data_IF_682830485227
#
_entry.id   IF_682830485227
#
_cell.length_a   1.000
_cell.length_b   1.000
_cell.length_c   1.000
_cell.angle_alpha   90.00
_cell.angle_beta   90.00
_cell.angle_gamma   90.00
#
_symmetry.space_group_name_H-M   'P 1'
#
loop_
_entity.id
_entity.type
_entity.pdbx_description
1 polymer ?
#
# COMPACT_ATOMS: atom_id res chain seq x y z
N UNK A 1 -5.25 14.96 6.81
CA UNK A 1 -6.22 14.66 7.93
C UNK A 1 -5.99 14.31 9.36
N UNK A 2 -4.96 14.02 9.69
CA UNK A 2 -4.78 13.94 11.18
C UNK A 2 -4.96 15.19 11.98
N UNK A 3 -5.02 16.33 11.68
CA UNK A 3 -5.33 17.36 12.77
C UNK A 3 -6.98 17.80 12.93
N UNK A 4 -7.78 16.76 12.36
CA UNK A 4 -9.02 17.11 12.63
C UNK A 4 -9.43 16.20 13.47
N UNK A 5 -8.99 14.84 13.31
CA UNK A 5 -9.42 13.56 14.34
C UNK A 5 -8.88 13.31 15.69
N UNK A 6 -7.75 14.81 16.06
CA UNK A 6 -7.22 14.78 17.42
C UNK A 6 -8.14 15.91 17.70
N UNK A 7 -8.62 17.60 16.72
CA UNK A 7 -9.69 17.80 17.37
C UNK A 7 -10.60 17.98 17.79
N UNK A 8 -11.33 16.53 16.99
CA UNK A 8 -12.70 16.33 17.28
C UNK A 8 -12.87 15.16 18.73
N UNK A 9 -11.76 14.46 18.81
CA UNK A 9 -11.34 13.28 19.92
C UNK A 9 -11.88 14.52 21.29
N UNK A 10 -10.42 15.50 21.12
CA UNK A 10 -10.49 16.62 22.08
C UNK A 10 -12.19 16.84 22.67
N UNK A 11 -13.07 17.24 21.57
CA UNK A 11 -14.10 17.76 21.73
C UNK A 11 -14.70 16.97 22.56
N UNK A 12 -15.08 15.52 22.42
CA UNK A 12 -15.70 14.54 22.34
C UNK A 12 -15.40 13.93 23.40
N UNK A 13 -14.70 14.12 24.21
CA UNK A 13 -14.17 13.22 25.49
C UNK A 13 -14.61 14.79 26.51
N UNK A 14 -14.32 15.93 26.12
CA UNK A 14 -15.09 17.14 26.80
C UNK A 14 -16.47 17.02 27.18
N UNK A 15 -17.16 16.89 25.95
CA UNK A 15 -18.59 16.43 26.30
C UNK A 15 -18.70 15.26 26.81
N UNK A 16 -18.24 13.89 26.85
CA UNK A 16 -18.68 12.91 27.23
C UNK A 16 -18.22 12.69 29.28
N UNK A 17 -17.11 14.05 29.43
CA UNK A 17 -17.00 14.39 31.05
C UNK A 17 -18.03 15.10 31.59
N UNK A 18 -18.79 15.66 30.70
CA UNK A 18 -19.94 16.80 31.34
C UNK A 18 -21.67 16.07 30.75
N UNK A 19 -21.41 14.95 30.18
CA UNK A 19 -22.73 14.23 30.30
C UNK A 19 -22.56 12.44 29.89
N UNK A 20 -22.10 11.94 30.97
CA UNK A 20 -21.48 10.73 31.30
C UNK A 20 -22.73 9.33 30.33
N UNK A 21 -24.31 9.97 30.91
CA UNK A 21 -25.03 9.34 30.53
C UNK A 21 -24.93 9.20 28.69
N UNK A 22 -24.43 9.86 27.94
CA UNK A 22 -24.17 9.62 26.78
C UNK A 22 -23.48 8.71 25.84
N UNK A 23 -24.10 7.69 26.47
CA UNK A 23 -22.82 6.34 25.69
C UNK A 23 -22.83 6.16 24.51
N UNK A 24 -23.81 6.88 23.37
CA UNK A 24 -23.09 7.25 21.52
C UNK A 24 -22.12 7.65 21.38
N UNK A 25 -21.41 8.93 22.34
CA UNK A 25 -20.46 9.16 22.19
C UNK A 25 -18.84 8.02 21.81
N UNK A 26 -19.09 7.63 22.99
CA UNK A 26 -18.09 6.66 22.80
C UNK A 26 -17.90 6.35 21.67
N UNK A 27 -19.16 5.52 20.56
CA UNK A 27 -18.70 5.59 19.23
C UNK A 27 -18.09 6.85 18.30
N UNK A 28 -18.44 7.74 18.30
CA UNK A 28 -17.83 8.51 17.65
C UNK A 28 -16.36 8.70 18.11
N UNK A 29 -16.01 8.94 19.49
CA UNK A 29 -14.86 8.84 19.70
C UNK A 29 -13.85 7.83 19.56
N UNK A 30 -14.66 6.54 19.19
CA UNK A 30 -13.72 5.32 18.52
C UNK A 30 -13.43 5.33 17.24
N UNK A 31 -14.60 6.17 16.52
CA UNK A 31 -13.84 6.82 14.96
C UNK A 31 -13.02 7.28 15.00
N UNK A 32 -12.84 7.90 16.15
CA UNK A 32 -11.21 9.35 15.76
C UNK A 32 -10.37 8.65 16.01
N UNK A 33 -10.15 7.46 17.30
CA UNK A 33 -9.49 6.77 17.18
C UNK A 33 -8.64 5.80 16.62
N UNK A 34 -9.97 5.13 15.53
CA UNK A 34 -9.60 4.45 15.01
C UNK A 34 -9.00 5.16 13.50
N UNK A 35 -9.19 6.06 13.02
CA UNK A 35 -8.51 7.11 12.32
C UNK A 35 -7.04 7.42 12.46
N UNK A 36 -6.99 7.68 13.74
CA UNK A 36 -5.32 7.77 14.84
C UNK A 36 -4.73 6.62 14.99
N UNK A 37 -5.16 5.64 14.48
CA UNK A 37 -4.56 3.92 14.29
C UNK A 37 -4.64 3.33 16.52
N UNK A 38 -4.94 4.10 16.54
CA UNK A 38 -4.79 3.60 18.06
C UNK A 38 -6.94 2.78 18.41
N UNK A 39 -6.19 1.74 17.44
CA UNK A 39 -7.34 0.19 17.86
C UNK A 39 -7.68 0.00 18.70
N UNK A 40 -6.87 -0.32 19.80
CA UNK A 40 -6.62 -0.98 21.09
C UNK A 40 -8.10 0.09 21.73
N UNK A 41 -7.34 1.38 22.18
CA UNK A 41 -8.03 2.51 22.51
C UNK A 41 -9.97 2.36 22.01
N UNK A 42 -9.98 2.42 20.41
CA UNK A 42 -11.29 2.24 19.98
C UNK A 42 -11.97 1.15 20.59
N UNK A 43 -11.64 -0.20 20.38
CA UNK A 43 -11.88 -1.04 20.97
C UNK A 43 -12.86 -1.17 21.98
N UNK A 44 -11.70 -0.67 23.23
CA UNK A 44 -12.35 -0.87 24.29
C UNK A 44 -13.66 0.51 24.70
N UNK A 45 -13.38 1.56 24.31
CA UNK A 45 -14.69 2.57 23.81
C UNK A 45 -15.81 1.52 23.37
N UNK A 46 -16.05 0.97 22.23
CA UNK A 46 -17.05 0.04 21.74
C UNK A 46 -17.33 -0.67 22.58
N UNK A 47 -16.45 -1.54 23.51
CA UNK A 47 -16.77 -2.44 23.95
C UNK A 47 -17.96 -1.78 25.38
N UNK A 48 -17.61 -1.00 25.57
CA UNK A 48 -18.21 -0.26 26.74
C UNK A 48 -19.51 0.06 26.07
N UNK A 49 -19.32 1.00 25.38
CA UNK A 49 -20.97 1.51 24.34
C UNK A 49 -21.92 0.10 24.32
N UNK A 50 -21.56 -1.18 23.70
CA UNK A 50 -21.66 -1.96 23.15
C UNK A 50 -22.61 -2.68 24.82
N UNK A 51 -21.48 -2.77 25.50
CA UNK A 51 -22.44 -3.25 26.99
C UNK A 51 -23.48 -2.56 27.59
N UNK A 52 -24.06 -1.39 27.23
CA UNK A 52 -25.20 -0.70 27.76
C UNK A 52 -26.42 -1.60 26.69
N UNK A 53 -27.46 -1.26 27.61
CA UNK A 53 -28.61 -1.73 27.12
C UNK A 53 -29.40 -1.45 25.96
N UNK A 54 -28.26 -0.14 25.27
CA UNK A 54 -29.03 0.77 23.91
C UNK A 54 -27.90 0.34 23.16
N UNK A 55 -26.63 -0.43 23.28
CA UNK A 55 -25.68 -0.82 22.69
C UNK A 55 -26.08 -1.69 21.25
N UNK A 56 -26.44 -1.44 20.36
CA UNK A 56 -27.35 -2.84 19.08
C UNK A 56 -26.80 -1.82 17.78
N UNK A 57 -26.16 -0.79 18.04
CA UNK A 57 -25.46 0.20 16.45
C UNK A 57 -24.34 -0.81 15.45
N UNK A 58 -25.23 -1.14 14.56
CA UNK A 58 -24.60 -1.84 13.41
C UNK A 58 -23.08 -0.89 13.10
N UNK A 59 -23.20 0.26 13.00
CA UNK A 59 -22.38 0.95 12.77
C UNK A 59 -20.89 0.74 13.91
N UNK A 60 -21.40 0.54 15.23
CA UNK A 60 -20.34 0.38 16.16
C UNK A 60 -19.66 -1.60 16.12
N UNK A 61 -20.83 -1.98 16.02
CA UNK A 61 -20.51 -3.87 15.50
C UNK A 61 -19.28 -3.76 14.81
N UNK A 62 -19.39 -3.17 13.49
CA UNK A 62 -19.03 -2.88 12.11
C UNK A 62 -17.19 -2.06 12.29
N UNK A 63 -17.41 -1.35 13.35
CA UNK A 63 -16.20 -0.48 13.82
C UNK A 63 -15.28 -1.75 14.97
N UNK A 64 -15.98 -2.09 15.64
CA UNK A 64 -15.24 -3.38 16.13
C UNK A 64 -14.59 -4.53 15.68
N UNK A 65 -15.26 -5.06 14.87
CA UNK A 65 -14.78 -6.09 13.48
C UNK A 65 -13.64 -5.25 12.81
N UNK A 66 -13.65 -4.45 12.61
CA UNK A 66 -12.21 -3.36 11.69
C UNK A 66 -11.34 -3.26 12.80
N UNK A 67 -11.37 -3.18 13.96
CA UNK A 67 -10.32 -3.07 14.66
C UNK A 67 -10.12 -4.83 15.02
N UNK A 68 -10.89 -5.59 15.44
CA UNK A 68 -10.35 -6.88 15.67
C UNK A 68 -9.02 -7.19 14.71
N UNK A 69 -9.74 -6.55 13.03
CA UNK A 69 -8.97 -7.12 12.07
C UNK A 69 -7.53 -6.78 12.12
N UNK A 70 -7.49 -5.15 12.40
CA UNK A 70 -6.01 -4.69 12.69
C UNK A 70 -5.38 -5.29 13.79
N UNK A 71 -5.84 -5.96 14.84
CA UNK A 71 -5.50 -6.44 16.08
C UNK A 71 -5.15 -7.68 16.14
N UNK A 72 -5.87 -8.76 15.52
CA UNK A 72 -5.51 -10.26 15.30
C UNK A 72 -5.92 -10.55 14.23
N UNK A 73 -6.68 -11.07 13.22
CA UNK A 73 -6.79 -11.25 11.98
C UNK A 73 -8.12 -11.29 11.24
N UNK A 74 -8.87 -11.23 9.89
CA UNK A 74 -9.93 -11.40 9.68
C UNK A 74 -10.81 -12.43 10.38
N UNK A 75 -10.23 -13.51 10.08
CA UNK A 75 -11.37 -14.29 10.89
C UNK A 75 -12.19 -14.22 12.17
N UNK A 76 -11.45 -13.92 13.17
CA UNK A 76 -11.95 -13.13 14.27
C UNK A 76 -12.87 -12.11 13.69
N UNK A 77 -12.65 -10.69 13.30
CA UNK A 77 -13.07 -10.00 13.03
C UNK A 77 -14.40 -10.54 11.76
N UNK A 78 -14.45 -11.19 10.81
CA UNK A 78 -15.55 -12.03 10.42
C UNK A 78 -16.49 -12.99 11.77
N UNK A 79 -16.39 -13.28 12.58
CA UNK A 79 -16.72 -14.03 13.78
C UNK A 79 -17.67 -12.90 14.40
N UNK A 80 -16.84 -11.76 14.91
CA UNK A 80 -17.19 -11.11 15.84
C UNK A 80 -18.78 -10.17 15.21
N UNK A 81 -18.98 -9.92 13.79
CA UNK A 81 -20.24 -9.86 12.78
C UNK A 81 -21.20 -10.21 13.41
N UNK A 82 -21.33 -11.46 14.04
CA UNK A 82 -22.73 -11.89 13.90
C UNK A 82 -23.77 -12.22 13.18
N UNK A 83 -23.08 -11.81 11.43
CA UNK A 83 -24.17 -11.55 10.66
C UNK A 83 -24.20 -12.36 9.34
N UNK A 84 -25.43 -13.39 9.34
CA UNK A 84 -25.39 -14.27 8.53
C UNK A 84 -25.23 -13.27 6.79
N UNK A 85 -24.60 -13.67 6.19
CA UNK A 85 -24.03 -13.22 4.73
C UNK A 85 -24.89 -13.86 4.17
N UNK A 86 -25.95 -13.14 3.07
CA UNK A 86 -26.72 -13.56 2.22
C UNK A 86 -26.41 -15.04 1.81
N UNK A 87 -27.06 -16.10 2.07
CA UNK A 87 -27.01 -17.50 0.79
C UNK A 87 -27.27 -16.81 -0.69
N UNK A 88 -26.45 -18.20 -1.32
CA UNK A 88 -26.89 -17.84 -2.26
C UNK A 88 -28.00 -18.20 -3.48
N UNK A 89 -28.58 -18.82 -2.62
CA UNK A 89 -30.28 -19.38 -3.28
C UNK A 89 -31.03 -19.14 -1.56
N UNK A 90 -31.77 -17.58 -2.11
CA UNK A 90 -32.72 -17.42 -0.67
C UNK A 90 -32.97 -16.00 -0.83
N UNK A 91 -33.86 -15.42 -0.93
CA UNK A 91 -34.93 -13.79 -0.65
C UNK A 91 -33.87 -12.35 -0.77
N UNK A 92 -34.38 -12.02 -1.96
CA UNK A 92 -33.78 -10.53 -2.04
C UNK A 92 -33.75 -9.81 -0.38
N UNK A 93 -35.05 -10.25 0.14
CA UNK A 93 -35.36 -9.24 1.13
C UNK A 93 -34.35 -8.54 2.50
N UNK A 94 -33.35 -9.44 2.76
CA UNK A 94 -32.27 -9.09 3.80
C UNK A 94 -31.00 -8.64 3.28
N UNK A 95 -30.61 -7.91 2.13
CA UNK A 95 -29.88 -7.42 1.61
C UNK A 95 -28.85 -6.89 3.26
N UNK A 96 -27.62 -7.06 3.82
CA UNK A 96 -27.30 -6.95 4.52
C UNK A 96 -26.18 -5.11 4.40
N UNK A 97 -26.11 -4.50 5.36
CA UNK A 97 -25.77 -3.37 5.26
C UNK A 97 -24.31 -3.24 4.59
N UNK A 98 -24.38 -2.54 3.09
CA UNK A 98 -23.18 -2.10 2.17
C UNK A 98 -22.37 -1.94 2.79
N UNK A 99 -21.72 -1.54 3.73
CA UNK A 99 -20.50 -1.31 4.29
C UNK A 99 -19.87 -2.57 4.87
N UNK A 100 -20.78 -3.61 5.44
CA UNK A 100 -20.48 -4.25 6.59
C UNK A 100 -20.11 -5.45 5.49
N UNK A 101 -20.88 -5.66 4.28
CA UNK A 101 -20.89 -6.71 3.10
C UNK A 101 -19.68 -6.18 2.50
N UNK A 102 -18.76 -4.71 2.20
CA UNK A 102 -18.06 -4.75 1.87
C UNK A 102 -16.87 -5.33 2.79
N UNK A 103 -16.51 -4.92 4.05
CA UNK A 103 -16.18 -5.14 4.75
C UNK A 103 -15.40 -6.61 5.42
N UNK A 104 -16.76 -7.29 5.15
CA UNK A 104 -16.95 -8.70 5.52
C UNK A 104 -15.90 -9.23 4.18
N UNK A 105 -15.83 -8.97 3.08
CA UNK A 105 -15.11 -9.47 1.94
C UNK A 105 -13.75 -8.98 1.93
N UNK A 106 -13.35 -7.82 2.82
CA UNK A 106 -11.90 -7.40 2.39
C UNK A 106 -11.26 -8.28 4.11
N UNK A 107 -11.71 -8.45 5.17
CA UNK A 107 -11.57 -9.70 5.90
C UNK A 107 -11.15 -11.28 5.31
N UNK A 108 -12.18 -11.65 4.50
CA UNK A 108 -11.56 -12.87 3.76
C UNK A 108 -10.97 -12.77 2.70
N UNK A 109 -9.93 -11.51 2.73
CA UNK A 109 -8.54 -11.06 1.37
C UNK A 109 -9.60 -11.09 0.03
N UNK A 110 -10.67 -11.05 -0.05
CA UNK A 110 -11.42 -10.90 -1.65
C UNK A 110 -12.15 -11.81 -2.03
N UNK A 111 -11.99 -12.92 -0.94
CA UNK A 111 -13.27 -13.56 -1.44
C UNK A 111 -14.91 -13.42 -1.37
N UNK A 112 -15.09 -13.90 -2.64
CA UNK A 112 -16.36 -13.63 -3.19
C UNK A 112 -16.98 -12.17 -3.14
N UNK A 113 -15.34 -11.25 -3.73
CA UNK A 113 -15.56 -10.02 -3.95
C UNK A 113 -15.80 -9.86 -5.49
N UNK A 114 -15.78 -10.41 -6.38
CA UNK A 114 -16.28 -10.30 -7.75
C UNK A 114 -17.98 -9.86 -7.92
N UNK A 115 -18.26 -10.96 -6.55
CA UNK A 115 -20.31 -10.92 -6.60
C UNK A 115 -20.16 -9.79 -6.19
N UNK A 116 -19.67 -9.49 -4.68
CA UNK A 116 -20.25 -8.37 -3.54
C UNK A 116 -19.71 -6.52 -4.21
N UNK A 117 -18.44 -6.51 -4.59
CA UNK A 117 -17.89 -5.20 -4.46
C UNK A 117 -18.58 -4.32 -5.87
N UNK A 118 -19.00 -5.28 -6.88
CA UNK A 118 -19.19 -4.18 -8.00
C UNK A 118 -20.89 -3.59 -7.88
N UNK A 119 -21.85 -4.42 -7.21
CA UNK A 119 -22.69 -3.48 -6.78
C UNK A 119 -22.34 -2.00 -5.95
N UNK A 120 -21.53 -2.41 -5.31
CA UNK A 120 -21.04 -1.10 -4.23
C UNK A 120 -20.44 -0.10 -4.98
N UNK A 121 -20.03 0.03 -6.31
CA UNK A 121 -18.97 1.04 -6.29
C UNK A 121 -19.50 2.55 -6.33
N UNK A 122 -20.79 2.92 -6.23
CA UNK A 122 -21.49 3.93 -6.61
C UNK A 122 -22.02 4.43 -4.96
N UNK A 123 -21.39 2.86 -3.86
CA UNK A 123 -22.06 3.49 -2.52
C UNK A 123 -21.10 3.41 -1.33
N UNK A 124 -20.11 2.85 -1.74
CA UNK A 124 -19.07 2.68 -1.12
C UNK A 124 -17.49 3.42 -1.97
N UNK A 125 -17.04 4.23 -1.25
CA UNK A 125 -15.54 4.87 -2.24
C UNK A 125 -14.89 3.67 -1.91
N UNK A 126 -14.29 3.17 -1.33
CA UNK A 126 -13.16 1.99 -1.07
C UNK A 126 -13.47 0.61 -2.39
N UNK A 127 -15.02 0.65 -2.34
CA UNK A 127 -15.11 -0.99 -3.65
C UNK A 127 -14.45 -0.86 -4.60
N UNK A 128 -14.17 0.63 -5.17
CA UNK A 128 -13.38 0.69 -6.35
C UNK A 128 -11.84 0.17 -6.71
N UNK A 129 -11.15 0.82 -5.02
CA UNK A 129 -9.17 0.41 -4.94
C UNK A 129 -9.63 -0.64 -4.75
N UNK A 130 -10.52 -1.27 -3.94
CA UNK A 130 -10.40 -3.03 -3.62
C UNK A 130 -10.59 -3.97 -4.61
N UNK A 131 -11.53 -3.46 -4.97
CA UNK A 131 -11.73 -4.88 -6.05
C UNK A 131 -10.33 -4.69 -7.28
N UNK A 132 -9.70 -3.24 -7.72
CA UNK A 132 -8.89 -3.00 -8.27
C UNK A 132 -7.35 -3.63 -7.97
N UNK A 133 -7.28 -3.79 -6.98
CA UNK A 133 -6.14 -4.56 -6.08
C UNK A 133 -6.50 -6.08 -5.98
N UNK A 134 -7.82 -6.45 -5.95
CA UNK A 134 -8.28 -7.88 -5.91
C UNK A 134 -7.61 -8.34 -7.31
N UNK A 135 -8.06 -7.32 -8.58
CA UNK A 135 -7.59 -7.71 -9.90
C UNK A 135 -5.95 -7.79 -10.20
N UNK A 136 -5.15 -6.59 -8.96
CA UNK A 136 -3.63 -7.24 -9.69
C UNK A 136 -3.44 -8.25 -8.77
N UNK A 137 -3.94 -8.41 -7.73
CA UNK A 137 -2.98 -9.80 -6.84
C UNK A 137 -3.21 -11.06 -7.61
N UNK A 138 -4.76 -11.11 -8.86
CA UNK A 138 -4.58 -12.64 -9.71
C UNK A 138 -4.45 -12.25 -10.91
N UNK A 139 -3.45 -11.03 -11.43
CA UNK A 139 -2.70 -11.03 -12.39
C UNK A 139 -3.32 -10.78 -13.45
N UNK A 140 -4.99 -9.90 -13.68
CA UNK A 140 -5.86 -9.57 -14.22
C UNK A 140 -5.76 -7.80 -14.04
N UNK A 141 -4.88 -7.75 -15.06
CA UNK A 141 -4.19 -5.69 -14.97
C UNK A 141 -5.04 -5.08 -15.94
N UNK A 142 -5.82 -6.04 -16.84
CA UNK A 142 -6.86 -4.87 -17.83
C UNK A 142 -7.74 -4.52 -17.16
N UNK A 143 -8.42 -5.60 -16.33
CA UNK A 143 -9.63 -5.21 -15.63
C UNK A 143 -9.56 -4.44 -14.42
N UNK A 144 -8.16 -3.96 -13.89
CA UNK A 144 -7.93 -2.65 -12.99
C UNK A 144 -7.63 -1.89 -13.27
N UNK A 145 -7.44 -1.59 -14.89
CA UNK A 145 -7.21 -0.24 -15.74
C UNK A 145 -8.56 0.19 -16.22
N UNK A 146 -9.37 -0.58 -16.12
CA UNK A 146 -10.68 -0.16 -16.68
C UNK A 146 -11.60 0.32 -15.88
N UNK A 147 -11.39 -0.19 -14.24
CA UNK A 147 -11.56 0.10 -13.11
C UNK A 147 -11.06 1.68 -12.80
N UNK A 148 -9.72 1.71 -13.00
CA UNK A 148 -8.84 3.10 -12.58
C UNK A 148 -8.49 4.66 -13.53
N UNK A 149 -9.02 3.67 -14.52
CA UNK A 149 -8.64 4.66 -15.93
C UNK A 149 -9.19 6.14 -16.03
N UNK A 150 -10.35 5.84 -15.67
CA UNK A 150 -10.98 7.31 -15.21
C UNK A 150 -11.28 7.67 -13.92
N UNK A 151 -10.40 7.28 -12.85
CA UNK A 151 -10.99 7.19 -11.67
C UNK A 151 -9.74 8.84 -11.19
N UNK A 152 -10.07 9.52 -10.90
CA UNK A 152 -9.44 10.71 -10.27
C UNK A 152 -8.85 10.17 -8.66
N UNK A 153 -7.32 10.36 -8.71
CA UNK A 153 -7.22 9.33 -7.30
C UNK A 153 -6.86 11.25 -6.59
N UNK A 154 -7.22 10.90 -5.02
CA UNK A 154 -7.63 11.61 -4.25
C UNK A 154 -6.79 11.10 -2.89
N UNK A 155 -6.41 9.63 -2.99
CA UNK A 155 -5.36 9.26 -1.80
C UNK A 155 -4.01 8.85 -2.18
N UNK A 156 -3.10 8.97 -1.73
CA UNK A 156 -1.78 7.79 -1.95
C UNK A 156 -1.97 6.58 -2.49
N UNK A 157 -2.54 5.91 -1.92
CA UNK A 157 -3.19 4.57 -2.45
C UNK A 157 -3.46 4.54 -3.66
N UNK A 158 -4.65 5.33 -4.10
CA UNK A 158 -5.05 5.07 -5.71
C UNK A 158 -3.86 5.89 -6.21
N UNK A 159 -2.72 6.69 -6.48
CA UNK A 159 -2.01 7.17 -7.51
C UNK A 159 -1.07 5.70 -7.25
N UNK A 160 -0.87 5.01 -6.06
CA UNK A 160 -0.08 3.92 -6.25
C UNK A 160 -0.53 2.88 -7.31
N UNK A 161 -2.09 2.51 -7.01
CA UNK A 161 -2.30 1.22 -8.09
C UNK A 161 -2.67 2.14 -9.51
N UNK A 162 -2.62 2.98 -9.77
CA UNK A 162 -2.43 3.61 -10.77
C UNK A 162 -1.46 3.24 -11.73
N UNK A 163 -0.69 4.18 -10.66
CA UNK A 163 1.04 3.80 -10.93
C UNK A 163 1.18 1.85 -11.44
N UNK A 164 0.91 1.11 -10.53
CA UNK A 164 0.98 -0.33 -10.92
C UNK A 164 0.82 -0.79 -12.35
N UNK A 165 -0.38 -0.31 -12.13
CA UNK A 165 -1.66 -0.32 -13.76
C UNK A 165 -0.81 -0.14 -14.67
N UNK A 166 -0.67 1.11 -14.97
CA UNK A 166 0.21 2.07 -15.86
C UNK A 166 1.28 1.52 -15.98
N UNK A 167 2.20 0.88 -15.06
CA UNK A 167 3.06 0.29 -15.45
C UNK A 167 3.13 -1.22 -15.96
N UNK A 168 2.35 -1.72 -16.04
CA UNK A 168 2.00 -3.13 -16.28
C UNK A 168 1.84 -2.91 -18.19
N UNK A 169 0.81 -2.17 -18.07
CA UNK A 169 0.34 -1.60 -19.40
C UNK A 169 1.56 -1.23 -20.31
N UNK A 170 2.54 -0.39 -19.61
CA UNK A 170 3.55 0.28 -20.84
C UNK A 170 4.37 -0.95 -21.01
N UNK A 171 4.90 -2.08 -20.07
CA UNK A 171 5.85 -3.19 -20.07
C UNK A 171 5.17 -4.05 -21.30
N UNK A 172 4.02 -4.22 -21.20
CA UNK A 172 3.27 -5.23 -22.26
C UNK A 172 3.47 -4.80 -23.56
N UNK A 173 3.17 -3.70 -24.08
CA UNK A 173 3.50 -2.69 -24.99
C UNK A 173 5.42 -3.07 -25.56
N UNK A 174 6.05 -2.84 -25.03
CA UNK A 174 7.37 -2.81 -24.95
C UNK A 174 7.87 -4.08 -25.66
N UNK A 175 7.43 -5.07 -25.04
CA UNK A 175 7.43 -6.30 -25.31
C UNK A 175 6.82 -6.78 -26.61
N UNK A 176 5.59 -6.47 -26.66
CA UNK A 176 5.07 -6.28 -28.33
C UNK A 176 5.83 -5.89 -29.70
N UNK A 177 6.27 -4.39 -28.84
CA UNK A 177 7.10 -3.73 -30.37
C UNK A 177 8.52 -4.18 -30.28
N UNK A 178 9.11 -4.91 -29.39
CA UNK A 178 10.33 -5.99 -29.55
C UNK A 178 10.15 -6.77 -30.70
N UNK A 179 9.06 -7.39 -30.83
CA UNK A 179 8.43 -8.14 -31.32
C UNK A 179 8.66 -7.89 -32.99
N UNK A 180 8.23 -6.55 -33.19
CA UNK A 180 7.90 -6.24 -34.54
C UNK A 180 8.73 -4.99 -34.54
N UNK A 181 10.41 -5.39 -35.04
CA UNK A 181 11.48 -4.30 -35.53
C UNK A 181 11.30 -3.16 -35.94
N UNK A 182 10.28 -2.83 -35.29
CA UNK A 182 10.55 -0.49 -35.44
C UNK A 182 11.28 -0.11 -34.31
N UNK A 183 12.34 0.39 -34.98
CA UNK A 183 13.48 1.13 -34.17
C UNK A 183 12.86 2.50 -33.99
N UNK A 184 11.52 2.77 -33.66
CA UNK A 184 11.15 4.30 -33.04
C UNK A 184 10.71 3.91 -31.65
N UNK A 185 11.33 4.50 -30.61
CA UNK A 185 10.69 4.19 -29.19
C UNK A 185 9.47 5.19 -29.51
N UNK A 186 8.26 4.92 -29.64
CA UNK A 186 7.22 5.56 -28.96
C UNK A 186 7.41 5.61 -27.09
N UNK A 187 7.68 7.28 -27.41
CA UNK A 187 7.47 7.53 -25.39
C UNK A 187 5.98 6.56 -25.16
N UNK A 188 6.54 5.90 -24.41
CA UNK A 188 5.27 4.91 -23.67
C UNK A 188 4.62 5.69 -23.04
N UNK A 189 3.23 6.42 -23.19
CA UNK A 189 2.91 7.16 -22.13
C UNK A 189 2.39 6.50 -20.98
N UNK A 190 1.79 5.41 -21.16
CA UNK A 190 1.94 4.67 -19.71
C UNK A 190 3.34 4.47 -18.84
N UNK A 191 4.03 4.26 -19.58
CA UNK A 191 5.43 4.29 -18.35
C UNK A 191 5.56 5.71 -17.61
N UNK A 192 5.26 6.07 -18.62
CA UNK A 192 5.72 7.98 -18.38
C UNK A 192 4.43 8.31 -17.29
N UNK A 193 3.34 7.96 -17.61
CA UNK A 193 2.24 8.26 -16.62
C UNK A 193 2.73 7.32 -14.89
N UNK A 194 2.85 6.03 -14.94
CA UNK A 194 3.20 5.30 -13.88
C UNK A 194 4.52 6.26 -13.14
N UNK A 195 5.45 6.42 -13.97
CA UNK A 195 6.61 7.80 -12.99
C UNK A 195 6.33 8.76 -12.22
N UNK A 196 5.15 9.54 -13.00
CA UNK A 196 4.61 10.20 -12.74
C UNK A 196 3.62 10.51 -11.26
N UNK A 197 2.69 9.62 -11.01
CA UNK A 197 1.92 8.73 -10.51
C UNK A 197 2.96 8.29 -8.87
N UNK A 198 3.73 7.35 -9.27
CA UNK A 198 5.09 6.90 -8.20
C UNK A 198 5.68 8.20 -7.66
N UNK A 199 6.11 9.41 -8.56
CA UNK A 199 6.76 10.11 -8.02
C UNK A 199 5.60 11.19 -6.98
N UNK A 200 4.51 11.60 -7.51
CA UNK A 200 3.58 12.06 -6.86
C UNK A 200 3.61 11.74 -5.40
N UNK A 201 3.40 10.54 -5.20
CA UNK A 201 2.95 9.78 -3.91
C UNK A 201 4.72 9.89 -2.91
N UNK A 202 5.98 9.78 -4.01
CA UNK A 202 7.45 9.46 -2.92
C UNK A 202 7.53 10.92 -2.44
N UNK A 203 7.56 11.98 -3.52
CA UNK A 203 7.60 13.61 -3.45
C UNK A 203 6.99 13.77 -2.40
N UNK A 204 6.03 13.83 -2.08
CA UNK A 204 4.33 14.15 -1.20
C UNK A 204 5.24 14.67 0.49
N UNK A 205 5.28 15.54 0.82
CA UNK A 205 6.06 15.82 2.11
C UNK A 205 5.10 14.99 3.28
N UNK A 206 3.89 14.60 2.89
CA UNK A 206 3.09 13.54 4.26
C UNK A 206 3.87 12.31 3.84
N UNK A 207 4.06 11.72 2.79
CA UNK A 207 3.71 10.25 2.31
C UNK A 207 5.85 10.14 2.28
N UNK A 208 6.65 11.17 2.18
CA UNK A 208 7.99 10.65 1.56
C UNK A 208 9.03 9.85 2.68
N UNK A 209 8.52 9.83 3.55
CA UNK A 209 9.12 9.55 5.06
C UNK A 209 9.07 7.86 5.31
N UNK A 210 7.38 7.71 4.76
CA UNK A 210 6.86 6.67 4.81
C UNK A 210 7.20 4.90 4.37
N UNK A 211 7.05 3.78 4.84
CA UNK A 211 7.15 2.73 3.97
C UNK A 211 6.50 2.85 2.35
N UNK A 212 5.70 3.26 2.43
CA UNK A 212 4.72 3.46 0.94
C UNK A 212 5.26 4.58 0.15
N UNK A 213 5.42 5.67 0.83
CA UNK A 213 6.39 6.44 -0.20
C UNK A 213 7.48 6.48 -0.64
N UNK A 214 8.36 5.55 0.21
CA UNK A 214 9.77 4.99 0.24
C UNK A 214 9.64 3.85 -1.10
N UNK A 215 8.58 2.98 -1.35
CA UNK A 215 8.37 2.30 -2.11
C UNK A 215 8.09 3.27 -3.42
N UNK A 216 7.43 3.83 -3.27
CA UNK A 216 6.97 4.59 -4.57
C UNK A 216 8.06 5.18 -5.46
N UNK A 217 8.51 5.91 -4.70
CA UNK A 217 9.91 6.77 -5.21
C UNK A 217 11.43 5.54 -5.57
N UNK A 218 11.11 4.33 -5.17
CA UNK A 218 11.86 3.57 -5.45
C UNK A 218 11.45 2.76 -6.67
N UNK A 219 10.26 2.64 -6.91
CA UNK A 219 9.80 2.34 -7.88
C UNK A 219 10.34 2.92 -9.24
N UNK A 220 9.59 4.37 -9.02
CA UNK A 220 9.68 5.67 -9.71
C UNK A 220 11.70 5.36 -10.06
N UNK A 221 12.36 5.49 -9.53
CA UNK A 221 13.68 5.62 -9.82
C UNK A 221 14.35 4.20 -10.89
N UNK A 222 13.18 2.88 -10.33
CA UNK A 222 13.84 1.41 -11.16
C UNK A 222 13.15 1.64 -12.42
N UNK A 223 11.46 2.22 -13.03
CA UNK A 223 10.95 2.61 -14.10
C UNK A 223 11.92 4.03 -15.15
N UNK A 224 12.37 4.47 -14.39
CA UNK A 224 13.36 5.39 -15.99
C UNK A 224 14.41 4.43 -15.95
N UNK A 225 14.85 3.60 -15.72
CA UNK A 225 15.94 2.69 -16.07
C UNK A 225 17.08 3.56 -16.18
N UNK A 226 17.45 4.87 -16.05
CA UNK A 226 18.33 5.60 -15.85
C UNK A 226 19.50 4.85 -14.97
N UNK A 227 20.68 4.51 -15.37
CA UNK A 227 22.25 4.22 -14.46
C UNK A 227 21.93 5.07 -13.25
N UNK A 228 21.72 6.08 -13.49
CA UNK A 228 21.87 7.09 -12.27
C UNK A 228 20.87 6.89 -10.92
N UNK A 229 19.98 6.32 -11.03
CA UNK A 229 18.43 6.14 -10.45
C UNK A 229 18.81 5.36 -9.93
N UNK A 230 19.18 3.82 -10.23
CA UNK A 230 19.31 2.90 -9.46
C UNK A 230 20.50 3.36 -7.46
N UNK A 231 21.14 4.10 -8.08
CA UNK A 231 21.69 4.35 -6.66
C UNK A 231 20.63 4.96 -5.51
N UNK A 232 19.70 5.99 -6.26
CA UNK A 232 19.15 6.20 -5.37
C UNK A 232 17.57 5.26 -4.88
N UNK A 233 17.26 4.14 -5.49
CA UNK A 233 16.26 3.10 -5.42
C UNK A 233 17.15 2.24 -4.24
N UNK A 234 18.74 1.85 -4.87
CA UNK A 234 19.07 1.12 -3.75
C UNK A 234 19.39 1.75 -2.16
N UNK A 235 19.45 3.33 -1.53
CA UNK A 235 19.55 3.84 -0.84
C UNK A 235 17.46 3.98 -0.14
N UNK A 236 16.27 3.80 -0.97
CA UNK A 236 15.62 3.94 -0.51
C UNK A 236 15.17 2.51 -0.19
N UNK A 237 16.09 1.38 -0.88
CA UNK A 237 15.59 -0.05 -0.26
C UNK A 237 16.37 -0.25 1.42
N UNK A 238 17.67 0.11 1.16
CA UNK A 238 18.56 -0.14 2.69
C UNK A 238 17.59 0.66 3.90
N UNK A 239 17.02 1.65 3.66
CA UNK A 239 16.59 2.14 4.89
C UNK A 239 14.83 0.77 5.03
N UNK A 240 14.42 0.79 3.82
CA UNK A 240 13.57 -0.17 3.75
C UNK A 240 13.75 -1.32 4.83
N UNK A 241 14.46 -2.11 4.48
CA UNK A 241 15.46 -3.57 5.03
C UNK A 241 15.85 -3.13 6.30
N UNK A 242 16.07 -1.92 6.75
CA UNK A 242 16.23 -1.35 8.15
C UNK A 242 14.57 -1.39 8.90
N UNK A 243 13.85 -0.79 8.41
CA UNK A 243 13.09 -0.23 9.15
C UNK A 243 11.82 -1.42 9.24
N UNK A 244 11.40 -2.79 8.43
CA UNK A 244 10.78 -3.59 7.92
C UNK A 244 11.17 -5.29 7.59
N UNK A 245 10.85 -5.78 8.26
CA UNK A 245 11.53 -6.76 8.12
C UNK A 245 11.15 -7.96 7.11
N UNK A 246 10.72 -7.41 6.48
CA UNK A 246 10.29 -7.94 4.76
C UNK A 246 11.42 -8.50 4.01
N UNK A 247 11.61 -10.09 3.71
CA UNK A 247 12.59 -10.11 2.71
C UNK A 247 12.70 -9.73 1.28
N UNK A 248 11.58 -9.32 0.64
CA UNK A 248 11.63 -8.63 -0.71
C UNK A 248 12.27 -7.03 -0.53
N UNK A 249 12.58 -6.86 0.69
CA UNK A 249 13.34 -5.40 0.24
C UNK A 249 14.79 -5.60 0.30
N UNK A 250 15.14 -6.83 0.69
CA UNK A 250 16.83 -6.55 0.40
C UNK A 250 17.01 -7.88 -0.66
N UNK A 251 15.91 -8.25 -1.60
CA UNK A 251 16.07 -8.45 -3.30
C UNK A 251 15.54 -7.13 -3.37
N UNK A 252 15.29 -6.44 -3.40
CA UNK A 252 14.76 -5.01 -3.89
C UNK A 252 16.21 -4.08 -4.31
N UNK A 253 16.81 -4.19 -2.84
CA UNK A 253 17.85 -3.75 -2.58
C UNK A 253 19.52 -4.17 -3.19
N UNK A 254 19.36 -5.78 -3.18
CA UNK A 254 20.21 -6.46 -4.44
C UNK A 254 20.37 -6.26 -5.94
N UNK A 255 18.91 -6.07 -6.51
CA UNK A 255 18.55 -5.54 -7.49
C UNK A 255 19.21 -4.04 -8.22
N UNK A 256 18.90 -3.28 -7.56
CA UNK A 256 19.56 -1.84 -7.00
C UNK A 256 20.58 -1.89 -7.04
N UNK A 257 21.94 -2.54 -6.30
CA UNK A 257 22.83 -2.33 -6.00
C UNK A 257 23.57 -2.79 -7.64
N UNK A 258 23.23 -4.19 -8.20
CA UNK A 258 23.50 -4.65 -9.21
C UNK A 258 23.23 -3.93 -10.42
N UNK A 259 22.15 -3.16 -10.52
CA UNK A 259 22.20 -2.22 -11.45
C UNK A 259 23.09 -0.95 -11.26
N UNK A 260 23.47 -0.75 -10.35
CA UNK A 260 24.21 0.74 -10.16
C UNK A 260 25.38 -0.50 -10.63
N UNK A 261 25.86 -1.10 -10.41
CA UNK A 261 27.24 -1.56 -10.27
C UNK A 261 27.15 -1.76 -11.97
N UNK A 262 26.38 -2.27 -12.85
CA UNK A 262 26.48 -2.19 -14.42
C UNK A 262 26.86 -1.21 -14.69
N UNK A 263 26.51 0.45 -14.39
CA UNK A 263 26.96 1.73 -14.58
C UNK A 263 28.48 1.68 -14.09
N UNK A 264 28.96 1.04 -13.78
CA UNK A 264 30.22 0.99 -13.01
C UNK A 264 31.26 0.13 -14.43
N UNK A 265 30.66 -0.98 -14.70
CA UNK A 265 31.49 -1.79 -15.37
C UNK A 265 31.64 -0.72 -17.04
N UNK A 266 30.53 0.08 -17.30
CA UNK A 266 30.57 0.94 -17.73
C UNK A 266 31.15 2.14 -18.67
N UNK A 267 31.78 2.05 -17.62
CA UNK A 267 32.93 3.39 -16.89
C UNK A 267 31.93 4.91 -17.02
N UNK A 268 30.69 4.74 -16.48
CA UNK A 268 29.89 5.94 -16.37
C UNK A 268 29.83 5.97 -14.72
N UNK A 269 30.43 5.70 -13.97
CA UNK A 269 30.31 5.29 -12.35
C UNK A 269 30.54 7.16 -11.69
N UNK A 270 29.78 7.42 -10.55
CA UNK A 270 30.28 7.84 -9.69
C UNK A 270 31.26 7.33 -8.62
N UNK A 271 32.58 7.79 -8.63
CA UNK A 271 33.00 6.54 -7.63
C UNK A 271 32.45 6.98 -6.00
N UNK A 272 32.47 7.98 -5.59
CA UNK A 272 31.66 8.40 -4.35
C UNK A 272 30.41 7.56 -3.84
N UNK A 273 29.64 7.43 -5.06
CA UNK A 273 28.48 6.80 -5.19
C UNK A 273 28.28 5.58 -5.03
N UNK A 274 29.69 4.83 -5.90
CA UNK A 274 29.67 3.39 -5.71
C UNK A 274 30.50 2.89 -4.54
N UNK A 275 31.12 3.70 -4.03
CA UNK A 275 31.74 3.41 -2.27
C UNK A 275 30.31 3.38 -1.21
N UNK A 276 29.70 3.84 -1.46
CA UNK A 276 27.95 4.07 -0.27
C UNK A 276 27.31 3.09 -1.02
N UNK A 277 27.14 2.53 -2.37
CA UNK A 277 26.16 1.52 -2.39
C UNK A 277 27.01 0.24 -1.84
N UNK A 278 28.67 -0.09 -2.24
CA UNK A 278 29.33 -0.87 -1.59
C UNK A 278 28.93 -1.39 0.03
N UNK A 279 29.05 0.14 0.90
CA UNK A 279 28.54 0.55 2.19
C UNK A 279 27.49 -0.11 2.44
N UNK A 280 26.16 -0.20 1.63
CA UNK A 280 24.84 -0.03 2.00
C UNK A 280 24.50 -1.84 2.08
N UNK A 281 25.52 -2.60 1.25
CA UNK A 281 25.65 -4.00 0.91
C UNK A 281 26.36 -4.55 2.00
N UNK A 282 27.03 -3.92 2.58
CA UNK A 282 28.13 -4.24 3.60
C UNK A 282 27.17 -4.42 4.81
N UNK A 283 26.68 -3.55 5.04
CA UNK A 283 26.01 -3.21 6.49
C UNK A 283 24.38 -3.94 5.97
N UNK A 284 24.50 -4.87 5.38
CA UNK A 284 22.99 -5.83 5.10
C UNK A 284 23.07 -6.62 6.33
N UNK A 285 21.25 -7.08 6.87
CA UNK A 285 21.56 -7.57 7.76
C UNK A 285 21.23 -9.27 7.44
N UNK A 286 21.80 -9.31 6.00
CA UNK A 286 21.52 -10.33 4.97
C UNK A 286 22.68 -10.72 4.74
N UNK A 287 22.71 -12.49 4.71
CA UNK A 287 24.01 -13.24 4.77
C UNK A 287 24.99 -12.78 3.22
N UNK A 288 24.01 -12.97 2.21
CA UNK A 288 24.74 -12.84 1.05
C UNK A 288 25.30 -11.11 0.87
N UNK A 289 25.04 -10.25 2.00
CA UNK A 289 25.17 -8.84 1.69
C UNK A 289 26.67 -8.56 1.74
N UNK A 290 27.58 -9.13 3.10
CA UNK A 290 28.77 -9.20 2.79
C UNK A 290 29.66 -9.45 2.27
N UNK A 291 29.29 -11.00 1.35
CA UNK A 291 30.13 -11.62 0.38
C UNK A 291 29.76 -10.87 -1.07
N UNK A 292 28.41 -10.19 -1.35
CA UNK A 292 28.69 -9.60 -2.32
C UNK A 292 29.43 -8.56 -2.48
N UNK A 293 29.27 -7.38 -1.34
CA UNK A 293 29.92 -6.19 -1.38
C UNK A 293 31.74 -6.38 -1.40
N UNK A 294 32.05 -7.69 -0.99
CA UNK A 294 33.41 -8.17 -1.08
C UNK A 294 33.65 -8.03 -2.59
N UNK A 295 32.99 -9.21 -3.24
CA UNK A 295 33.02 -9.49 -4.58
C UNK A 295 33.21 -7.97 -5.10
N UNK A 296 32.00 -7.29 -5.22
CA UNK A 296 31.91 -6.28 -6.27
C UNK A 296 33.32 -5.40 -5.95
N UNK A 297 33.75 -5.04 -4.64
CA UNK A 297 34.73 -3.83 -4.55
C UNK A 297 35.79 -4.47 -4.88
N UNK A 298 36.50 -5.88 -4.35
CA UNK A 298 37.56 -6.13 -5.43
C UNK A 298 37.27 -6.00 -7.04
N UNK A 299 36.27 -6.38 -7.61
CA UNK A 299 36.33 -6.15 -9.02
C UNK A 299 36.52 -4.35 -9.04
N UNK A 300 35.99 -3.68 -8.79
CA UNK A 300 36.49 -2.18 -8.32
C UNK A 300 37.48 -1.99 -8.17
N UNK A 301 38.48 -2.39 -7.54
CA UNK A 301 39.65 -1.80 -7.50
C UNK A 301 40.81 -2.75 -8.57
N UNK A 302 40.22 -3.74 -9.12
CA UNK A 302 40.99 -4.34 -10.07
C UNK A 302 40.48 -3.51 -11.41
N UNK A 303 39.79 -2.70 -11.25
CA UNK A 303 39.41 -2.01 -12.98
C UNK A 303 39.83 -0.41 -12.67
N UNK A 304 40.47 0.01 -11.40
CA UNK A 304 40.73 1.51 -10.70
C UNK A 304 39.61 1.93 -11.32
N UNK A 305 38.14 1.98 -10.48
CA UNK A 305 37.24 2.46 -9.92
C UNK A 305 37.46 2.79 -9.28
N UNK A 306 37.98 2.48 -7.47
CA UNK A 306 37.67 3.09 -6.74
C UNK A 306 39.15 2.73 -6.26
#
# INVERSE_FOLDING_TARGET
MKPISTRAADIYKRVLARHETHAAINVYLAMCYYHLEYFDISSELLATYLATSDGHSNVAKNLLACNTFHLVDGVAAEKSLHLHLPQPLGDTTSRGHALVEHNVVVFRQGDVGLRLWPPLLGTVPEAKLNLALFHIKHDTFEKAFDLLDTFEPAQPIAYILKAIVHMWMGQQQVETNQAHHNITTPTNEHLFLSEKFFETVGAAPSECDTIRGRQAMASMYMLRNEMADYYFAAKSFDVLERVDPDPEFWEAKRGACVGYFHKAVSGKCDATKLVEVLNMLEGSKHNQGKVMARTLRTYCESVHLI
#
